data_IF_250116475318
#
_entry.id   IF_250116475318
#
_cell.length_a   1.000
_cell.length_b   1.000
_cell.length_c   1.000
_cell.angle_alpha   90.00
_cell.angle_beta   90.00
_cell.angle_gamma   90.00
#
_symmetry.space_group_name_H-M   'P 1'
#
loop_
_entity.id
_entity.type
_entity.pdbx_description
1 polymer ?
#
# COMPACT_ATOMS: atom_id res chain seq x y z
N UNK A 1 2.09 -21.16 7.42
CA UNK A 1 2.75 -19.92 8.24
C UNK A 1 1.46 -18.72 7.96
N UNK A 2 1.14 -18.58 9.46
CA UNK A 2 0.28 -17.83 9.54
C UNK A 2 1.10 -16.33 10.58
N UNK A 3 1.16 -15.54 9.69
CA UNK A 3 1.97 -14.35 10.42
C UNK A 3 1.27 -14.20 11.90
N UNK A 4 2.02 -13.57 12.47
CA UNK A 4 1.23 -13.26 13.56
C UNK A 4 0.36 -12.00 13.68
N UNK A 5 -0.93 -12.09 13.87
CA UNK A 5 -1.69 -11.22 13.53
C UNK A 5 -1.90 -10.99 15.43
N UNK A 6 -1.61 -9.51 15.59
CA UNK A 6 -2.31 -9.47 16.58
C UNK A 6 -3.47 -9.67 16.73
N UNK A 7 -3.31 -10.17 17.95
CA UNK A 7 -4.99 -10.11 18.63
C UNK A 7 -5.73 -9.03 18.98
N UNK A 8 -6.82 -8.52 18.30
CA UNK A 8 -7.83 -7.38 18.64
C UNK A 8 -7.79 -6.86 19.51
N UNK A 9 -7.48 -7.60 21.31
CA UNK A 9 -7.29 -7.16 22.76
C UNK A 9 -5.57 -6.74 22.77
N UNK A 10 -5.01 -6.42 21.76
CA UNK A 10 -4.04 -5.81 22.10
C UNK A 10 -3.35 -4.46 21.25
N UNK A 11 -4.55 -4.09 20.36
CA UNK A 11 -4.58 -2.37 19.77
C UNK A 11 -5.47 -1.86 20.72
N UNK A 12 -4.34 -0.47 20.53
CA UNK A 12 -4.35 0.73 21.80
C UNK A 12 -5.69 1.50 20.86
N UNK A 13 -6.63 1.60 22.04
CA UNK A 13 -7.69 2.30 21.07
C UNK A 13 -7.84 3.55 20.90
N UNK A 14 -6.79 4.56 20.77
CA UNK A 14 -6.63 5.52 19.49
C UNK A 14 -6.18 4.83 18.37
N UNK A 15 -5.62 4.13 18.41
CA UNK A 15 -4.93 3.30 17.45
C UNK A 15 -6.00 2.79 16.23
N UNK A 16 -6.79 2.45 16.68
CA UNK A 16 -8.67 1.83 15.91
C UNK A 16 -9.28 2.83 16.01
N UNK A 17 -9.13 4.36 16.36
CA UNK A 17 -10.17 4.99 16.68
C UNK A 17 -9.79 6.23 15.03
N UNK A 18 -8.18 6.36 15.23
CA UNK A 18 -6.88 6.53 14.19
C UNK A 18 -7.25 5.99 12.80
N UNK A 19 -7.70 4.39 12.68
CA UNK A 19 -7.89 3.93 11.39
C UNK A 19 -9.15 4.55 11.36
N UNK A 20 -10.23 4.41 12.09
CA UNK A 20 -12.13 4.77 11.57
C UNK A 20 -11.92 5.75 11.03
N UNK A 21 -10.80 6.78 11.79
CA UNK A 21 -11.10 8.51 10.90
C UNK A 21 -10.26 8.02 9.76
N UNK A 22 -9.51 7.78 9.47
CA UNK A 22 -8.56 7.70 7.97
C UNK A 22 -9.55 6.72 7.13
N UNK A 23 -10.45 5.87 7.37
CA UNK A 23 -11.14 5.18 6.72
C UNK A 23 -12.40 5.89 6.60
N UNK A 24 -13.40 6.44 7.04
CA UNK A 24 -14.63 7.29 6.67
C UNK A 24 -14.22 8.37 6.18
N UNK A 25 -12.90 9.31 6.61
CA UNK A 25 -11.74 9.74 5.53
C UNK A 25 -11.47 9.62 3.82
N UNK A 26 -11.33 8.51 3.56
CA UNK A 26 -11.02 7.65 2.31
C UNK A 26 -12.20 7.98 2.08
N UNK A 27 -13.10 7.28 2.18
CA UNK A 27 -14.37 7.03 1.75
C UNK A 27 -15.21 8.17 0.99
N UNK A 28 -14.88 9.17 2.14
CA UNK A 28 -15.91 10.74 1.74
C UNK A 28 -14.90 11.00 0.80
N UNK A 29 -13.65 11.27 0.69
CA UNK A 29 -12.90 11.73 -0.44
C UNK A 29 -13.37 11.31 -1.62
N UNK A 30 -13.03 9.80 -1.61
CA UNK A 30 -13.31 8.93 -2.94
C UNK A 30 -14.56 9.43 -3.61
N UNK A 31 -15.65 9.72 -2.62
CA UNK A 31 -17.11 9.69 -2.76
C UNK A 31 -17.55 11.78 -3.58
N UNK A 32 -16.91 12.49 -2.91
CA UNK A 32 -16.17 14.00 -3.41
C UNK A 32 -15.30 14.41 -4.18
N UNK A 33 -14.46 13.12 -4.73
CA UNK A 33 -13.91 13.08 -6.02
C UNK A 33 -12.71 14.25 -5.37
N UNK A 34 -12.05 13.92 -4.36
CA UNK A 34 -10.86 14.58 -4.09
C UNK A 34 -9.88 13.24 -3.72
N UNK A 35 -9.03 12.96 -5.19
CA UNK A 35 -7.96 11.87 -5.01
C UNK A 35 -6.74 12.08 -4.39
N UNK A 36 -6.31 13.74 -4.11
CA UNK A 36 -5.18 13.90 -3.32
C UNK A 36 -5.48 13.83 -2.11
N UNK A 37 -6.74 13.83 -1.22
CA UNK A 37 -7.19 13.62 -0.16
C UNK A 37 -6.88 12.05 0.59
N UNK A 38 -8.34 11.53 -0.94
CA UNK A 38 -7.98 9.90 -0.35
C UNK A 38 -6.47 9.37 -0.76
N UNK A 39 -5.64 9.77 -0.95
CA UNK A 39 -4.43 9.22 -1.17
C UNK A 39 -3.68 9.54 0.43
N UNK A 40 -4.01 10.88 0.95
CA UNK A 40 -2.94 11.25 1.81
C UNK A 40 -3.52 10.45 3.30
N UNK A 41 -5.20 9.75 3.06
CA UNK A 41 -5.55 9.00 4.04
C UNK A 41 -5.57 7.24 3.91
N UNK A 42 -4.84 6.72 3.10
CA UNK A 42 -4.99 5.60 2.91
C UNK A 42 -3.81 5.39 3.83
N UNK A 43 -3.95 5.24 4.78
CA UNK A 43 -2.97 4.83 6.19
C UNK A 43 -3.49 3.66 6.44
N UNK A 44 -2.44 2.75 6.73
CA UNK A 44 -2.32 1.36 8.07
C UNK A 44 -2.04 1.90 9.08
N UNK A 45 -2.64 1.94 10.30
CA UNK A 45 -2.02 2.31 11.47
C UNK A 45 -1.97 1.06 12.31
N UNK A 46 -2.96 0.01 11.86
CA UNK A 46 -3.19 -1.05 12.73
C UNK A 46 -1.95 -2.41 12.93
N UNK A 47 -2.07 -2.18 11.14
CA UNK A 47 -0.83 -3.61 11.22
C UNK A 47 0.48 -3.45 10.13
N UNK A 48 0.59 -2.03 9.37
CA UNK A 48 1.63 -1.96 9.04
C UNK A 48 3.09 -1.33 10.16
N UNK A 49 2.60 -1.14 10.74
CA UNK A 49 4.00 -0.53 11.76
C UNK A 49 4.82 -1.57 12.43
N UNK A 50 3.86 -2.63 12.96
CA UNK A 50 4.36 -4.05 13.27
C UNK A 50 5.03 -4.48 11.97
N UNK A 51 4.68 -5.00 10.91
CA UNK A 51 4.82 -5.85 9.83
C UNK A 51 6.32 -5.48 8.92
N UNK A 52 6.22 -4.09 9.24
CA UNK A 52 7.59 -3.10 8.37
C UNK A 52 8.79 -3.86 8.42
N UNK A 53 9.06 -3.79 9.59
CA UNK A 53 10.24 -4.76 10.42
C UNK A 53 10.56 -6.18 9.95
N UNK A 54 9.43 -6.73 9.24
CA UNK A 54 9.63 -8.34 8.79
C UNK A 54 9.64 -7.98 7.35
N UNK A 55 9.65 -6.68 6.86
CA UNK A 55 9.79 -6.71 5.28
C UNK A 55 11.23 -6.22 5.30
N UNK A 56 12.64 -6.57 4.65
CA UNK A 56 13.84 -5.78 4.58
C UNK A 56 13.38 -4.61 3.58
N UNK A 57 13.94 -3.70 3.53
CA UNK A 57 14.22 -2.70 2.77
C UNK A 57 12.96 -1.70 2.65
N UNK A 58 11.87 -2.54 3.35
CA UNK A 58 10.58 -1.69 3.05
C UNK A 58 10.20 -0.31 3.34
N UNK A 59 10.46 0.62 4.48
CA UNK A 59 10.89 1.68 4.71
C UNK A 59 11.54 2.76 3.96
N UNK A 60 12.96 2.07 3.44
CA UNK A 60 13.41 2.50 2.54
C UNK A 60 12.90 2.87 1.29
N UNK A 61 12.28 2.20 1.01
CA UNK A 61 11.32 1.74 -0.67
C UNK A 61 10.48 2.65 0.32
N UNK A 62 9.18 2.57 0.75
CA UNK A 62 8.42 3.44 0.81
C UNK A 62 8.99 4.90 0.64
N UNK A 63 10.06 5.34 1.56
CA UNK A 63 10.51 6.93 1.38
C UNK A 63 10.68 7.07 -0.22
N UNK A 64 11.52 6.08 -0.61
CA UNK A 64 11.85 6.57 -2.04
C UNK A 64 10.45 6.25 -3.43
N UNK A 65 9.66 5.75 -2.63
CA UNK A 65 8.78 5.54 -3.93
C UNK A 65 7.77 6.99 -3.46
N UNK A 66 7.87 7.37 -2.61
CA UNK A 66 7.55 8.89 -2.16
C UNK A 66 8.21 10.08 -2.89
N UNK A 67 9.61 10.21 -2.80
CA UNK A 67 10.74 10.75 -3.50
C UNK A 67 10.59 11.03 -4.89
N UNK A 68 10.17 9.86 -5.72
CA UNK A 68 9.74 9.69 -7.08
C UNK A 68 8.43 10.59 -7.72
N UNK A 69 7.38 10.33 -6.22
CA UNK A 69 6.09 10.71 -6.83
C UNK A 69 4.99 10.15 -6.96
N UNK A 70 5.46 8.85 -5.83
CA UNK A 70 4.13 8.15 -5.38
C UNK A 70 3.30 9.01 -4.89
N UNK A 71 1.77 8.87 -4.70
CA UNK A 71 0.56 9.40 -3.96
C UNK A 71 0.43 9.10 -2.47
N UNK A 72 0.60 7.37 -2.77
CA UNK A 72 0.44 6.33 -1.58
C UNK A 72 1.51 5.15 -1.29
N UNK A 73 1.78 4.97 -0.42
CA UNK A 73 2.33 3.82 -0.47
C UNK A 73 2.20 2.68 0.68
N UNK A 74 1.83 1.26 0.65
CA UNK A 74 1.65 0.51 1.94
C UNK A 74 1.84 -1.18 1.54
N UNK A 75 1.66 -1.91 2.46
CA UNK A 75 1.88 -3.20 2.17
C UNK A 75 0.28 -3.59 1.48
N UNK A 76 0.08 -4.21 1.48
CA UNK A 76 -0.75 -5.40 -0.28
C UNK A 76 -1.28 -6.42 1.21
N UNK A 77 -2.36 -6.39 1.52
CA UNK A 77 -2.89 -7.53 2.38
C UNK A 77 -1.99 -7.69 3.24
N UNK A 78 -1.46 -9.20 3.96
CA UNK A 78 -0.52 -9.31 5.05
C UNK A 78 0.90 -9.51 4.78
N UNK A 79 1.37 -9.34 3.38
CA UNK A 79 2.47 -8.78 2.47
C UNK A 79 2.86 -10.17 2.15
N UNK A 80 4.25 -10.16 1.39
CA UNK A 80 5.38 -9.33 1.90
C UNK A 80 5.02 -8.18 0.40
N UNK A 81 3.83 -8.51 -0.48
CA UNK A 81 3.81 -7.26 -1.24
C UNK A 81 3.57 -5.63 -1.18
N UNK A 82 4.27 -4.74 -1.61
CA UNK A 82 4.44 -3.54 -1.26
C UNK A 82 3.27 -2.67 -2.61
N UNK A 83 2.60 -2.41 -2.30
CA UNK A 83 1.88 -1.17 -3.30
C UNK A 83 2.45 -0.11 -3.04
N UNK A 84 2.67 1.49 -4.96
CA UNK A 84 2.57 2.29 -4.92
C UNK A 84 1.50 2.69 -5.61
N UNK A 85 0.67 4.14 -5.35
CA UNK A 85 -0.26 4.45 -6.32
C UNK A 85 0.36 5.86 -6.67
N UNK A 86 0.65 5.36 -7.61
CA UNK A 86 0.94 7.04 -8.63
C UNK A 86 -0.52 7.36 -9.94
N UNK A 87 -0.53 8.42 -9.85
CA UNK A 87 -1.44 9.28 -10.84
C UNK A 87 -1.05 9.63 -12.35
N UNK A 88 0.49 9.21 -12.52
CA UNK A 88 0.88 9.39 -13.41
C UNK A 88 1.75 8.48 -14.18
N UNK A 89 1.41 7.55 -15.28
CA UNK A 89 1.71 6.41 -15.98
C UNK A 89 3.54 7.01 -15.94
N UNK A 90 4.27 8.15 -16.18
CA UNK A 90 5.53 8.31 -16.08
C UNK A 90 6.15 7.70 -15.03
N UNK A 91 5.31 8.41 -13.74
CA UNK A 91 5.60 8.26 -12.42
C UNK A 91 5.74 6.67 -11.97
N UNK A 92 4.41 5.85 -12.53
CA UNK A 92 4.58 4.63 -12.32
C UNK A 92 5.74 3.51 -12.87
N UNK A 93 6.20 4.11 -13.73
CA UNK A 93 7.42 3.80 -14.88
C UNK A 93 8.58 3.66 -13.96
N UNK A 94 8.84 4.78 -13.72
CA UNK A 94 9.94 5.29 -12.61
C UNK A 94 10.22 4.72 -11.76
N UNK A 95 8.96 4.54 -10.39
CA UNK A 95 8.61 3.76 -9.27
C UNK A 95 9.10 2.47 -9.71
N UNK A 96 8.73 1.53 -10.53
CA UNK A 96 8.73 -0.04 -10.91
C UNK A 96 10.13 -0.13 -11.34
N UNK A 97 11.10 0.54 -11.96
CA UNK A 97 11.92 0.55 -12.31
C UNK A 97 12.88 0.14 -10.68
N UNK A 98 12.78 1.78 -10.38
CA UNK A 98 13.52 1.54 -8.83
C UNK A 98 13.15 0.46 -8.15
N UNK A 99 11.80 0.00 -8.03
CA UNK A 99 11.51 -1.26 -6.95
C UNK A 99 12.29 -2.22 -7.71
N UNK A 100 12.46 -2.30 -8.88
CA UNK A 100 12.76 -3.72 -9.74
C UNK A 100 14.32 -3.64 -8.94
N UNK A 101 15.19 -2.47 -8.85
CA UNK A 101 16.59 -2.77 -8.63
C UNK A 101 17.08 -2.52 -7.59
N UNK A 102 15.85 -2.07 -6.63
CA UNK A 102 16.65 -1.86 -4.92
C UNK A 102 15.35 -2.58 -4.18
N UNK A 103 14.30 -3.16 -4.46
CA UNK A 103 13.46 -3.77 -3.61
C UNK A 103 13.14 -4.70 -3.64
N UNK A 104 13.20 -5.46 -4.76
CA UNK A 104 13.03 -7.16 -4.59
C UNK A 104 14.21 -7.84 -4.39
N UNK A 105 13.81 -9.03 -3.39
CA UNK A 105 14.86 -9.89 -2.84
C UNK A 105 15.18 -10.92 -3.46
N UNK A 106 14.73 -11.18 -4.96
CA UNK A 106 15.04 -12.45 -5.70
C UNK A 106 14.32 -12.39 -6.77
N UNK A 107 14.94 -13.50 -7.82
CA UNK A 107 14.43 -13.27 -9.20
C UNK A 107 12.79 -13.91 -9.31
N UNK A 108 12.57 -14.33 -8.04
CA UNK A 108 11.22 -15.06 -8.01
C UNK A 108 9.85 -14.03 -7.78
N UNK A 109 10.26 -13.06 -7.56
CA UNK A 109 9.99 -11.42 -6.90
C UNK A 109 9.71 -10.98 -8.30
N UNK A 110 8.59 -10.16 -8.53
CA UNK A 110 8.12 -9.61 -9.63
C UNK A 110 7.57 -8.16 -9.10
N UNK A 111 7.57 -6.51 -10.56
CA UNK A 111 7.15 -5.52 -10.21
C UNK A 111 6.05 -5.35 -11.30
N UNK A 112 5.04 -5.20 -11.11
CA UNK A 112 4.30 -5.23 -12.49
C UNK A 112 3.25 -3.42 -12.04
N UNK A 113 3.03 -2.87 -13.29
CA UNK A 113 2.26 -1.35 -13.49
C UNK A 113 1.02 -1.78 -13.76
N UNK A 114 0.26 -1.91 -12.77
CA UNK A 114 -1.43 -1.88 -13.10
C UNK A 114 -2.28 -0.76 -13.09
N UNK A 115 -3.81 -1.16 -13.29
CA UNK A 115 -4.61 -0.01 -13.34
C UNK A 115 -5.80 -0.77 -12.52
N UNK A 116 -6.75 0.34 -11.85
CA UNK A 116 -7.84 -0.58 -10.83
C UNK A 116 -8.72 -0.96 -11.36
N UNK A 117 -9.20 -1.98 -11.54
CA UNK A 117 -10.02 -2.90 -12.34
C UNK A 117 -11.36 -2.24 -11.34
N UNK A 118 -12.31 -2.04 -12.24
CA UNK A 118 -13.58 -1.65 -12.08
C UNK A 118 -14.81 -2.59 -11.73
N UNK A 119 -14.61 -3.86 -12.51
CA UNK A 119 -15.50 -4.54 -12.85
C UNK A 119 -14.79 -5.83 -11.87
N UNK A 120 -14.29 -5.62 -10.98
CA UNK A 120 -13.73 -6.29 -9.78
C UNK A 120 -13.38 -7.94 -10.29
N UNK A 121 -13.29 -9.40 -9.21
CA UNK A 121 -13.00 -10.50 -9.77
C UNK A 121 -14.03 -11.00 -10.48
N UNK A 122 -13.25 -12.06 -11.79
CA UNK A 122 -13.69 -12.26 -12.11
C UNK A 122 -13.10 -13.56 -13.09
N UNK A 123 -13.99 -14.85 -13.20
CA UNK A 123 -12.80 -15.87 -13.95
C UNK A 123 -12.90 -15.56 -15.46
N UNK A 124 -11.40 -15.57 -15.93
CA UNK A 124 -11.39 -15.32 -17.07
C UNK A 124 -11.43 -16.39 -18.12
N UNK A 125 -12.57 -16.51 -19.13
CA UNK A 125 -12.58 -17.37 -20.17
C UNK A 125 -11.33 -17.36 -21.07
N UNK A 126 -10.47 -18.66 -21.24
CA UNK A 126 -9.17 -18.86 -21.98
C UNK A 126 -9.84 -19.01 -23.58
#
# INVERSE_FOLDING_TARGET
HSFPTRRSSDLRRQDCIAHGRHLAGFIHACYSRQPELAAKLMKDVIAEPYRERLLPGFRQARQAVAEIGAVASGISGSGPTLFALCDKPDTAQRVADWLGKNYLQNQEGFVHICQLDTAGARVLEN
#
